data_IF_433923473978
#
_entry.id   IF_433923473978
#
_cell.length_a   1.000
_cell.length_b   1.000
_cell.length_c   1.000
_cell.angle_alpha   90.00
_cell.angle_beta   90.00
_cell.angle_gamma   90.00
#
_symmetry.space_group_name_H-M   'P 1'
#
loop_
_entity.id
_entity.type
_entity.pdbx_description
1 polymer ?
#
# COMPACT_ATOMS: atom_id res chain seq x y z
N UNK A 1 -11.83 -7.88 -27.05
CA UNK A 1 -11.25 -7.78 -25.79
C UNK A 1 -11.15 -7.07 -24.94
N UNK A 2 -12.29 -6.64 -23.96
CA UNK A 2 -12.89 -5.61 -23.39
C UNK A 2 -11.74 -4.69 -22.73
N UNK A 3 -11.18 -3.33 -22.22
CA UNK A 3 -10.10 -2.60 -21.85
C UNK A 3 -10.59 -3.12 -20.38
N UNK A 4 -9.11 -3.59 -20.00
CA UNK A 4 -8.99 -3.68 -18.15
C UNK A 4 -8.67 -2.24 -17.72
N UNK A 5 -9.21 -1.65 -17.31
CA UNK A 5 -8.95 -0.29 -16.40
C UNK A 5 -8.17 -1.16 -15.07
N UNK A 6 -7.11 -0.70 -14.94
CA UNK A 6 -6.20 -0.22 -13.81
C UNK A 6 -6.07 1.09 -13.48
N UNK A 7 -6.35 1.06 -11.80
CA UNK A 7 -6.31 2.59 -11.65
C UNK A 7 -5.28 2.43 -10.13
N UNK A 8 -4.24 3.54 -10.04
CA UNK A 8 -3.24 4.10 -9.05
C UNK A 8 -4.21 5.30 -8.53
N UNK A 9 -4.68 5.37 -7.35
CA UNK A 9 -5.29 6.34 -6.40
C UNK A 9 -3.80 6.76 -5.47
N UNK A 10 -3.47 7.89 -5.37
CA UNK A 10 -2.82 8.52 -4.24
C UNK A 10 -4.15 9.17 -3.29
N UNK A 11 -3.75 9.11 -1.57
CA UNK A 11 -4.06 10.03 -0.61
C UNK A 11 -2.81 10.86 -0.29
N UNK A 12 -3.01 12.47 -0.93
CA UNK A 12 -2.38 13.50 0.02
C UNK A 12 -2.38 14.65 0.62
N UNK A 13 -1.77 14.62 1.45
CA UNK A 13 -2.37 16.00 2.46
C UNK A 13 -1.66 17.10 2.64
N UNK A 14 -2.69 18.19 2.53
CA UNK A 14 -2.48 19.60 2.50
C UNK A 14 -1.28 19.84 3.65
N UNK A 15 -0.56 20.48 3.32
CA UNK A 15 -0.18 21.68 2.38
C UNK A 15 -0.18 20.94 1.12
N UNK A 16 1.12 20.61 1.01
CA UNK A 16 1.97 20.38 0.10
C UNK A 16 1.68 18.49 -0.91
N UNK A 17 0.23 17.57 -0.10
CA UNK A 17 0.08 16.90 -1.03
C UNK A 17 0.67 16.01 -1.33
N UNK A 18 1.40 15.51 -0.10
CA UNK A 18 2.41 14.51 -0.25
C UNK A 18 1.62 13.24 -0.30
N UNK A 19 1.84 12.36 -0.78
CA UNK A 19 1.13 10.69 -0.94
C UNK A 19 1.74 10.09 0.87
N UNK A 20 0.52 9.46 1.11
CA UNK A 20 0.94 9.17 2.23
C UNK A 20 -0.14 7.80 2.18
N UNK A 21 -0.78 7.41 1.28
CA UNK A 21 -1.69 6.03 1.00
C UNK A 21 -2.18 5.65 -0.51
N UNK A 22 -1.20 4.69 -1.07
CA UNK A 22 -1.74 4.21 -2.46
C UNK A 22 -3.04 3.30 -2.61
N UNK A 23 -3.39 3.26 -3.29
CA UNK A 23 -4.67 2.10 -3.83
C UNK A 23 -4.44 1.36 -5.25
N UNK A 24 -4.13 0.56 -5.42
CA UNK A 24 -3.98 -0.06 -6.59
C UNK A 24 -5.47 -0.82 -6.92
N UNK A 25 -5.95 -0.64 -8.36
CA UNK A 25 -7.43 -1.50 -8.15
C UNK A 25 -7.16 -2.10 -9.77
N UNK A 26 -7.53 -3.51 -10.01
CA UNK A 26 -7.60 -4.12 -10.62
C UNK A 26 -8.90 -4.79 -10.88
N UNK A 27 -9.40 -5.83 -11.97
CA UNK A 27 -10.61 -6.60 -11.62
C UNK A 27 -10.18 -7.39 -10.48
N UNK A 28 -11.78 -8.34 -10.47
CA UNK A 28 -11.58 -9.40 -9.84
C UNK A 28 -11.20 -10.70 -10.48
N UNK A 29 -11.47 -10.22 -12.20
CA UNK A 29 -11.16 -11.79 -12.86
C UNK A 29 -9.53 -11.80 -12.87
N UNK A 30 -8.90 -10.97 -11.97
CA UNK A 30 -7.05 -11.03 -12.02
C UNK A 30 -6.73 -12.45 -10.26
N UNK A 31 -7.89 -12.41 -9.93
CA UNK A 31 -7.28 -13.22 -9.23
C UNK A 31 -7.11 -14.30 -9.09
N UNK A 32 -7.71 -15.27 -10.08
CA UNK A 32 -8.02 -16.73 -10.72
C UNK A 32 -6.57 -16.96 -11.32
N UNK A 33 -5.71 -15.70 -11.89
CA UNK A 33 -4.34 -16.27 -12.73
C UNK A 33 -3.21 -15.76 -11.54
N UNK A 34 -2.08 -16.51 -11.61
CA UNK A 34 -1.06 -16.84 -10.57
C UNK A 34 -0.13 -15.44 -11.32
N UNK A 35 -0.14 -15.48 -12.55
CA UNK A 35 0.95 -14.14 -13.26
C UNK A 35 0.23 -12.65 -13.07
N UNK A 36 -1.67 -12.52 -13.03
CA UNK A 36 -1.88 -11.45 -12.74
C UNK A 36 -1.95 -11.14 -10.99
N UNK A 37 -1.71 -11.92 -10.32
CA UNK A 37 -1.52 -11.88 -9.03
C UNK A 37 -0.15 -11.49 -8.39
N UNK A 38 0.81 -12.12 -9.20
CA UNK A 38 2.01 -11.61 -9.23
C UNK A 38 2.82 -10.08 -9.24
N UNK A 39 2.15 -10.03 -10.78
CA UNK A 39 2.33 -8.03 -11.33
C UNK A 39 1.09 -7.30 -10.70
N UNK A 40 0.09 -7.75 -9.86
CA UNK A 40 -0.30 -6.53 -8.55
C UNK A 40 0.11 -6.56 -7.62
N UNK A 41 0.96 -7.42 -7.10
CA UNK A 41 1.84 -7.71 -5.74
C UNK A 41 3.13 -7.34 -6.58
N UNK A 42 3.49 -7.00 -7.37
CA UNK A 42 4.97 -6.28 -8.11
C UNK A 42 4.73 -4.98 -8.16
N UNK A 43 3.96 -4.72 -8.48
CA UNK A 43 3.38 -3.40 -9.01
C UNK A 43 2.97 -2.33 -8.07
N UNK A 44 2.61 -3.06 -6.95
CA UNK A 44 2.33 -2.10 -5.47
C UNK A 44 3.45 -2.11 -4.79
N UNK A 45 4.42 -2.91 -4.56
CA UNK A 45 5.26 -2.99 -3.78
C UNK A 45 6.48 -2.07 -4.86
N UNK A 46 6.75 -1.48 -5.81
CA UNK A 46 6.84 -0.77 -6.88
C UNK A 46 6.71 0.66 -6.75
N UNK A 47 5.12 1.31 -6.95
CA UNK A 47 4.71 1.73 -6.20
C UNK A 47 5.16 2.43 -4.20
N UNK A 48 4.71 1.55 -3.79
CA UNK A 48 5.26 1.89 -2.63
C UNK A 48 6.56 2.61 -2.18
N UNK A 49 7.58 1.89 -2.76
CA UNK A 49 9.16 2.21 -3.03
C UNK A 49 9.10 3.66 -3.22
N UNK A 50 8.40 3.67 -5.08
CA UNK A 50 8.56 5.31 -5.23
C UNK A 50 7.95 6.47 -4.77
N UNK A 51 6.85 6.04 -3.85
CA UNK A 51 5.89 7.08 -3.09
C UNK A 51 6.83 7.44 -1.20
N UNK A 52 7.38 6.38 -1.13
CA UNK A 52 8.29 6.10 0.00
C UNK A 52 9.54 7.51 -0.08
N UNK A 53 9.81 7.92 -1.35
CA UNK A 53 10.59 8.99 -0.95
C UNK A 53 9.98 10.31 -1.05
N UNK A 54 8.72 10.53 -1.06
CA UNK A 54 8.31 12.08 -0.98
C UNK A 54 7.12 11.50 0.09
N UNK A 55 6.66 10.79 0.95
CA UNK A 55 5.49 10.37 1.83
C UNK A 55 6.89 10.95 3.10
N UNK A 56 5.90 12.05 3.73
CA UNK A 56 6.71 12.40 5.12
C UNK A 56 6.30 11.86 6.27
N UNK A 57 5.54 10.55 6.25
CA UNK A 57 5.69 9.78 7.26
C UNK A 57 6.47 8.47 7.17
N UNK A 58 6.80 7.97 8.65
CA UNK A 58 7.60 7.08 8.45
C UNK A 58 7.41 5.67 8.01
N UNK A 59 5.75 5.59 7.71
CA UNK A 59 4.86 4.32 7.32
C UNK A 59 4.67 4.54 6.26
N UNK A 60 4.31 4.24 5.06
CA UNK A 60 3.69 4.15 3.45
C UNK A 60 2.89 2.88 4.04
N UNK A 61 1.26 3.23 3.78
CA UNK A 61 0.12 2.18 3.62
C UNK A 61 -0.31 2.30 1.60
N UNK A 62 -0.05 1.11 1.49
CA UNK A 62 -0.76 0.51 0.32
C UNK A 62 -1.71 -0.32 0.57
N UNK A 63 -2.49 -0.63 -0.18
CA UNK A 63 -3.88 -1.12 -0.80
C UNK A 63 -3.90 -1.91 -2.07
N UNK A 64 -4.04 -2.93 -2.38
CA UNK A 64 -4.21 -3.94 -3.56
C UNK A 64 -5.40 -4.46 -3.85
N UNK A 65 -6.34 -4.07 -4.52
CA UNK A 65 -7.31 -4.26 -4.78
C UNK A 65 -7.70 -5.09 -5.53
N UNK A 66 -8.12 -6.56 -5.89
CA UNK A 66 -8.95 -7.51 -7.18
C UNK A 66 -10.36 -7.43 -6.89
N UNK A 67 -10.87 -6.72 -7.90
CA UNK A 67 -12.19 -6.01 -7.80
C UNK A 67 -12.83 -6.02 -5.91
N UNK A 68 -13.24 -6.54 -5.18
CA UNK A 68 -13.81 -6.54 -3.64
C UNK A 68 -12.79 -7.04 -3.35
N UNK A 69 -11.83 -8.11 -3.35
CA UNK A 69 -10.79 -8.46 -2.81
C UNK A 69 -9.65 -7.90 -2.17
N UNK A 70 -9.16 -7.51 -1.02
CA UNK A 70 -8.01 -6.49 -0.89
C UNK A 70 -7.54 -7.14 0.07
N UNK A 71 -5.85 -6.34 -0.23
CA UNK A 71 -4.90 -6.89 0.63
C UNK A 71 -4.04 -5.77 1.01
N UNK A 72 -3.79 -5.84 2.08
CA UNK A 72 -3.09 -4.12 2.75
C UNK A 72 -1.28 -4.72 2.87
N UNK A 73 -0.97 -3.52 2.71
CA UNK A 73 0.63 -3.97 2.26
C UNK A 73 1.20 -2.49 3.34
N UNK A 74 2.22 -2.27 3.89
CA UNK A 74 2.85 -1.50 4.71
C UNK A 74 4.58 -1.37 4.49
N UNK A 75 4.67 0.00 4.12
CA UNK A 75 6.08 -0.20 3.97
C UNK A 75 6.80 1.00 5.27
N UNK A 76 7.71 0.12 5.74
CA UNK A 76 8.01 0.76 6.77
C UNK A 76 9.40 1.80 6.51
N UNK A 77 9.79 3.17 6.19
CA UNK A 77 11.02 3.50 6.58
C UNK A 77 12.33 3.17 7.46
N UNK A 78 12.77 2.04 6.78
CA UNK A 78 13.82 2.35 8.32
C UNK A 78 15.42 2.75 7.92
N UNK A 79 16.33 3.38 8.58
CA UNK A 79 17.65 3.52 8.05
C UNK A 79 18.57 2.87 7.44
N UNK A 80 17.65 1.46 7.01
CA UNK A 80 18.29 0.17 6.59
C UNK A 80 18.22 0.63 4.60
N UNK A 81 18.91 0.43 3.95
CA UNK A 81 19.33 0.70 2.55
C UNK A 81 18.22 0.34 1.85
N UNK A 82 17.60 -1.17 2.59
CA UNK A 82 16.66 -1.78 2.18
C UNK A 82 15.07 -1.62 2.98
N UNK A 83 14.36 -1.04 2.46
CA UNK A 83 12.89 -1.20 3.24
C UNK A 83 12.07 -2.23 2.88
N UNK A 84 11.62 -2.65 4.20
CA UNK A 84 10.57 -3.36 4.66
C UNK A 84 9.52 -3.34 3.95
N UNK A 85 8.45 -4.25 3.18
CA UNK A 85 7.67 -4.00 3.14
C UNK A 85 6.76 -5.56 3.45
N UNK A 86 5.48 -5.08 4.47
CA UNK A 86 4.95 -6.13 4.76
C UNK A 86 3.64 -5.96 3.97
N UNK A 87 3.08 -7.70 3.79
CA UNK A 87 3.50 -8.57 4.16
C UNK A 87 4.54 -9.53 3.13
N UNK A 88 5.62 -9.61 3.79
CA UNK A 88 6.88 -10.75 2.64
C UNK A 88 6.57 -10.87 1.04
N UNK A 89 6.69 -10.79 0.18
CA UNK A 89 7.06 -11.72 -0.76
C UNK A 89 7.94 -13.08 -0.28
N UNK A 90 7.01 -14.48 -1.05
CA UNK A 90 8.15 -15.37 -0.92
C UNK A 90 8.58 -15.04 -1.93
N UNK A 91 10.30 -15.79 -1.36
CA UNK A 91 11.05 -15.91 -2.49
C UNK A 91 11.30 -16.32 -3.41
N UNK A 92 11.50 -16.21 -4.84
CA UNK A 92 11.26 -17.16 -5.72
C UNK A 92 11.99 -18.39 -5.95
N UNK A 93 11.59 -19.82 -5.22
CA UNK A 93 12.46 -20.79 -6.01
C UNK A 93 11.74 -21.11 -7.36
N UNK A 94 12.79 -21.76 -8.04
CA UNK A 94 13.00 -22.17 -9.09
C UNK A 94 12.14 -23.59 -9.50
N UNK A 95 11.07 -23.93 -8.90
CA UNK A 95 9.90 -24.67 -8.65
C UNK A 95 8.67 -24.02 -9.44
N UNK A 96 8.77 -23.29 -9.78
CA UNK A 96 6.78 -22.33 -9.85
C UNK A 96 6.04 -22.52 -8.68
N UNK A 97 6.43 -22.24 -7.56
CA UNK A 97 5.81 -22.23 -6.26
C UNK A 97 4.79 -20.87 -6.50
N UNK A 98 3.46 -21.12 -6.15
CA UNK A 98 3.07 -19.84 -6.45
C UNK A 98 3.41 -18.32 -4.86
N UNK A 99 4.37 -17.77 -5.35
CA UNK A 99 5.02 -16.84 -4.09
C UNK A 99 3.99 -15.80 -3.99
N UNK A 100 2.55 -15.28 -4.56
CA UNK A 100 1.64 -14.70 -4.41
C UNK A 100 0.27 -14.95 -4.42
N UNK A 101 -0.06 -16.14 -3.28
CA UNK A 101 -1.17 -17.10 -3.01
C UNK A 101 -2.50 -15.80 -3.38
N UNK A 102 -3.60 -16.27 -4.03
CA UNK A 102 -4.98 -15.88 -4.10
C UNK A 102 -5.24 -15.48 -2.79
N UNK A 103 -5.03 -16.35 -1.18
CA UNK A 103 -5.30 -16.27 0.09
C UNK A 103 -4.81 -14.33 0.14
N UNK A 104 -3.72 -13.91 -0.16
CA UNK A 104 -3.09 -12.54 -0.26
C UNK A 104 -4.19 -11.27 -0.15
N UNK A 105 -5.38 -12.14 -1.15
CA UNK A 105 -6.79 -10.96 -1.19
C UNK A 105 -7.88 -12.10 -0.76
N UNK A 106 -7.30 -12.43 0.96
CA UNK A 106 -8.17 -13.10 1.39
C UNK A 106 -9.47 -12.07 2.09
N UNK A 107 -9.34 -10.76 1.74
CA UNK A 107 -10.23 -9.82 2.22
C UNK A 107 -11.48 -9.55 1.71
N UNK A 108 -12.60 -9.03 1.78
CA UNK A 108 -13.56 -8.43 1.34
C UNK A 108 -14.19 -6.90 1.54
N UNK A 109 -13.66 -6.74 0.90
CA UNK A 109 -14.08 -5.27 1.70
C UNK A 109 -15.14 -5.04 1.82
N UNK A 110 -16.53 -5.70 1.33
CA UNK A 110 -17.87 -5.36 1.97
C UNK A 110 -17.85 -6.21 3.80
N UNK A 111 -17.22 -6.30 3.93
CA UNK A 111 -16.76 -6.98 5.63
C UNK A 111 -15.99 -6.54 6.54
N UNK A 112 -16.83 -6.65 7.71
CA UNK A 112 -16.36 -5.58 8.73
C UNK A 112 -14.84 -5.97 9.39
N UNK A 113 -14.33 -7.36 8.65
CA UNK A 113 -12.78 -7.35 8.49
C UNK A 113 -11.93 -6.31 8.00
N UNK A 114 -12.31 -6.13 6.68
CA UNK A 114 -11.78 -5.29 5.86
C UNK A 114 -11.89 -3.62 6.13
N UNK A 115 -13.44 -3.65 6.86
CA UNK A 115 -13.22 -1.93 7.12
C UNK A 115 -12.35 -2.00 8.43
N UNK A 116 -12.29 -2.64 9.22
CA UNK A 116 -11.89 -2.41 11.14
C UNK A 116 -9.95 -2.28 10.14
N UNK A 117 -9.54 -3.06 9.74
CA UNK A 117 -8.38 -2.87 8.63
C UNK A 117 -8.19 -1.26 8.23
N UNK A 118 -9.31 -1.12 7.19
CA UNK A 118 -9.20 0.25 6.74
C UNK A 118 -8.99 1.42 7.48
N UNK A 119 -9.83 1.29 8.75
CA UNK A 119 -9.69 2.27 10.31
C UNK A 119 -8.90 2.38 11.15
N UNK A 120 -7.84 1.18 11.05
CA UNK A 120 -6.73 1.33 11.64
C UNK A 120 -5.61 2.11 10.45
N UNK A 121 -5.90 1.72 9.48
CA UNK A 121 -4.91 2.79 8.71
C UNK A 121 -5.26 4.43 8.52
N UNK A 122 -6.42 4.29 8.30
CA UNK A 122 -6.78 5.72 8.41
C UNK A 122 -5.85 6.69 9.95
N UNK A 123 -6.56 6.23 11.02
CA UNK A 123 -5.86 6.18 12.10
C UNK A 123 -4.56 6.37 12.11
N UNK A 124 -3.96 5.13 11.94
CA UNK A 124 -2.15 5.51 12.16
C UNK A 124 -1.79 6.51 10.75
N UNK A 125 -2.54 7.18 9.57
CA UNK A 125 -2.20 8.25 8.72
C UNK A 125 -2.63 9.51 9.79
N UNK A 126 -3.59 9.00 10.28
CA UNK A 126 -4.18 10.87 11.35
C UNK A 126 -2.62 11.14 12.12
N UNK A 127 -2.86 10.01 13.03
CA UNK A 127 -1.26 10.55 13.99
C UNK A 127 -0.28 10.67 13.84
N UNK A 128 0.33 10.11 12.40
CA UNK A 128 1.26 10.22 11.40
C UNK A 128 1.84 11.80 11.10
N UNK A 129 0.52 12.43 10.77
CA UNK A 129 0.34 13.60 10.12
C UNK A 129 0.20 14.52 11.32
N UNK A 130 -0.36 14.54 12.27
CA UNK A 130 -0.21 14.87 13.44
C UNK A 130 1.20 15.77 13.78
N UNK A 131 1.98 14.50 14.17
CA UNK A 131 3.46 14.13 14.45
C UNK A 131 4.23 15.10 13.51
N UNK A 132 3.63 14.99 12.03
CA UNK A 132 4.59 15.42 11.48
C UNK A 132 4.56 17.17 10.99
N UNK A 133 3.48 17.43 11.19
CA UNK A 133 2.91 18.92 11.75
C UNK A 133 3.29 19.50 12.63
N UNK A 134 2.89 18.81 13.91
CA UNK A 134 3.60 19.93 15.04
C UNK A 134 5.21 19.72 14.95
N UNK A 135 5.93 18.52 14.34
CA UNK A 135 7.55 19.01 14.03
C UNK A 135 7.95 19.90 13.05
N UNK A 136 6.78 20.17 11.72
CA UNK A 136 7.07 21.42 10.83
C UNK A 136 6.96 22.45 11.83
N UNK A 137 6.09 22.86 12.86
CA UNK A 137 5.91 23.92 13.01
C UNK A 137 7.13 24.35 14.08
N UNK A 138 7.62 23.42 15.08
CA UNK A 138 8.53 23.67 15.95
C UNK A 138 9.59 24.17 15.01
N UNK A 139 10.02 23.41 13.94
CA UNK A 139 11.40 23.89 12.97
C UNK A 139 11.02 25.21 12.33
N UNK A 140 10.13 26.08 12.10
CA UNK A 140 9.49 27.16 11.87
C UNK A 140 9.48 28.19 12.54
N UNK A 141 9.17 27.88 14.05
CA UNK A 141 8.95 28.79 14.92
C UNK A 141 10.80 29.21 15.98
N UNK A 142 11.59 28.59 15.35
CA UNK A 142 13.07 28.87 15.84
C UNK A 142 13.40 29.46 14.38
N UNK A 143 12.89 30.36 13.85
CA UNK A 143 13.84 31.25 12.73
C UNK A 143 13.24 32.63 12.40
#
# INVERSE_FOLDING_TARGET
MEPVLEYTVYLGVKPELKPVLLLHLRPESHIDSLLNRQNADDQIRTRLIEIAATCPLEKVHGISALGKKVSFYILRKTNSKNPEIDPPTARYNTRGIDTVPATRWNLDILESAAEMRMQEIAKSIVDGCAIYIDRKNETAGER
#
